data_IF_802792068362
#
_entry.id   IF_802792068362
#
_cell.length_a   1.000
_cell.length_b   1.000
_cell.length_c   1.000
_cell.angle_alpha   90.00
_cell.angle_beta   90.00
_cell.angle_gamma   90.00
#
_symmetry.space_group_name_H-M   'P 1'
#
loop_
_entity.id
_entity.type
_entity.pdbx_description
1 polymer ?
#
# COMPACT_ATOMS: atom_id res chain seq x y z
N UNK A 1 -4.04 -1.01 -7.32
CA UNK A 1 -3.07 0.12 -7.12
C UNK A 1 -1.49 0.24 -7.69
N UNK A 2 -0.66 1.46 -7.51
CA UNK A 2 0.61 1.49 -8.42
C UNK A 2 1.91 0.65 -7.67
N UNK A 3 1.93 0.74 -6.47
CA UNK A 3 2.70 -0.32 -5.39
C UNK A 3 2.76 -1.59 -5.57
N UNK A 4 1.69 -1.70 -5.60
CA UNK A 4 1.04 -3.63 -5.45
C UNK A 4 1.96 -4.09 -6.94
N UNK A 5 1.62 -2.91 -8.35
CA UNK A 5 2.59 -3.38 -8.97
C UNK A 5 3.70 -3.99 -9.50
N UNK A 6 4.50 -2.34 -8.74
CA UNK A 6 5.45 -2.48 -8.57
C UNK A 6 6.33 -3.50 -7.66
N UNK A 7 5.26 -4.03 -6.70
CA UNK A 7 5.67 -5.37 -5.75
C UNK A 7 5.66 -6.37 -6.51
N UNK A 8 4.82 -6.80 -7.08
CA UNK A 8 4.73 -7.92 -8.62
C UNK A 8 5.85 -7.87 -9.41
N UNK A 9 5.62 -6.81 -10.49
CA UNK A 9 6.91 -7.18 -11.28
C UNK A 9 8.11 -6.99 -10.53
N UNK A 10 8.72 -6.11 -9.64
CA UNK A 10 10.09 -6.67 -9.07
C UNK A 10 10.12 -7.95 -8.73
N UNK A 11 9.20 -8.83 -8.17
CA UNK A 11 8.91 -10.05 -7.58
C UNK A 11 9.48 -10.78 -8.81
N UNK A 12 8.07 -10.82 -9.88
CA UNK A 12 8.83 -11.54 -11.02
C UNK A 12 10.03 -11.45 -11.78
N UNK A 13 10.80 -10.17 -11.93
CA UNK A 13 11.97 -9.71 -12.12
C UNK A 13 13.15 -10.34 -11.37
N UNK A 14 12.75 -10.39 -10.26
CA UNK A 14 13.70 -11.58 -9.14
C UNK A 14 13.48 -12.83 -9.50
N UNK A 15 12.50 -13.24 -9.30
CA UNK A 15 12.00 -14.76 -9.46
C UNK A 15 12.71 -15.16 -10.98
N UNK A 16 13.28 -14.34 -11.85
CA UNK A 16 13.47 -14.95 -13.46
C UNK A 16 15.16 -14.67 -13.08
N UNK A 17 15.63 -13.60 -12.36
CA UNK A 17 16.88 -13.62 -12.47
C UNK A 17 17.59 -14.54 -11.18
N UNK A 18 17.01 -15.09 -10.23
CA UNK A 18 17.63 -15.54 -9.45
C UNK A 18 17.60 -17.25 -9.25
N UNK A 19 16.06 -16.95 -10.09
CA UNK A 19 15.71 -18.87 -10.21
C UNK A 19 16.28 -19.24 -11.58
N UNK A 20 16.86 -18.71 -12.61
CA UNK A 20 17.51 -18.75 -13.95
C UNK A 20 18.55 -20.29 -13.85
N UNK A 21 18.42 -21.37 -14.40
CA UNK A 21 19.17 -22.20 -14.49
C UNK A 21 20.26 -21.71 -15.22
N UNK A 22 21.78 -21.88 -14.68
CA UNK A 22 23.00 -22.08 -15.62
C UNK A 22 23.21 -22.53 -16.88
N UNK A 23 22.53 -23.56 -16.79
CA UNK A 23 22.43 -24.92 -17.94
C UNK A 23 21.11 -24.67 -18.79
N UNK A 24 20.18 -23.97 -18.80
CA UNK A 24 19.22 -23.40 -19.46
C UNK A 24 18.12 -24.15 -19.18
N UNK A 25 17.49 -25.16 -18.38
CA UNK A 25 16.76 -25.46 -17.66
C UNK A 25 15.34 -24.66 -17.10
N UNK A 26 14.52 -25.27 -16.79
CA UNK A 26 13.28 -24.11 -15.85
C UNK A 26 13.76 -24.02 -14.67
N UNK A 27 12.94 -22.72 -14.42
CA UNK A 27 13.60 -21.90 -13.14
C UNK A 27 13.08 -23.25 -12.10
N UNK A 28 14.32 -22.72 -11.34
CA UNK A 28 14.61 -23.80 -10.22
C UNK A 28 13.58 -22.99 -8.66
N UNK A 29 13.41 -22.11 -8.65
CA UNK A 29 12.37 -21.36 -7.57
C UNK A 29 10.53 -22.18 -8.13
N UNK A 30 10.59 -22.54 -6.92
CA UNK A 30 9.19 -23.24 -7.12
C UNK A 30 7.96 -22.17 -6.46
N UNK A 31 7.13 -22.66 -6.32
CA UNK A 31 5.77 -21.53 -6.10
C UNK A 31 5.75 -21.44 -5.00
N UNK A 32 6.39 -21.62 -3.79
CA UNK A 32 6.87 -21.47 -2.54
C UNK A 32 7.37 -20.39 -1.82
N UNK A 33 9.07 -20.41 -3.14
CA UNK A 33 10.05 -19.92 -3.34
C UNK A 33 9.13 -18.47 -3.66
N UNK A 34 8.58 -18.04 -4.46
CA UNK A 34 8.25 -17.01 -4.96
C UNK A 34 7.19 -16.44 -4.36
N UNK A 35 6.69 -17.03 -3.75
CA UNK A 35 5.53 -16.65 -2.86
C UNK A 35 6.28 -15.71 -1.35
N UNK A 36 7.39 -16.22 -1.22
CA UNK A 36 8.27 -16.03 0.21
C UNK A 36 8.95 -14.76 -0.66
N UNK A 37 9.11 -14.68 -1.34
CA UNK A 37 10.82 -13.69 -1.87
C UNK A 37 9.11 -12.02 -2.32
N UNK A 38 7.67 -12.51 -2.69
CA UNK A 38 7.14 -11.68 -3.06
C UNK A 38 6.74 -10.62 -1.33
N UNK A 39 6.61 -12.05 -0.26
CA UNK A 39 6.57 -11.27 1.15
C UNK A 39 7.75 -10.08 1.40
N UNK A 40 8.76 -10.95 1.12
CA UNK A 40 10.02 -10.08 1.33
C UNK A 40 10.21 -8.50 0.69
N UNK A 41 10.13 -8.46 -0.25
CA UNK A 41 9.68 -7.13 -0.94
C UNK A 41 8.74 -6.24 -0.11
N UNK A 42 7.91 -6.98 -0.51
CA UNK A 42 6.54 -6.20 0.26
C UNK A 42 6.78 -5.71 1.36
N UNK A 43 7.26 -6.52 2.18
CA UNK A 43 8.02 -5.53 3.52
C UNK A 43 8.88 -4.75 3.80
N UNK A 44 9.96 -4.67 2.69
CA UNK A 44 11.07 -4.07 2.46
C UNK A 44 11.15 -2.48 2.93
N UNK A 45 11.56 -1.85 3.66
CA UNK A 45 11.13 -0.16 3.96
C UNK A 45 11.83 0.45 2.60
N UNK A 46 13.01 -0.17 2.13
CA UNK A 46 13.36 0.61 0.64
C UNK A 46 12.91 0.43 -0.48
N UNK A 47 12.00 -0.28 -0.31
CA UNK A 47 11.15 -0.95 -2.01
C UNK A 47 10.09 0.32 -1.31
N UNK A 48 9.12 0.09 -0.22
CA UNK A 48 8.02 1.51 -0.26
C UNK A 48 8.61 2.69 0.18
N UNK A 49 10.04 3.10 0.22
CA UNK A 49 10.76 4.80 0.17
C UNK A 49 10.56 4.83 -1.23
N UNK A 50 11.41 3.51 -1.96
CA UNK A 50 11.63 3.89 -3.48
C UNK A 50 9.99 4.20 -4.07
N UNK A 51 9.28 3.93 -4.08
CA UNK A 51 7.53 3.17 -4.25
C UNK A 51 7.26 5.33 -3.57
N UNK A 52 7.40 5.84 -3.01
CA UNK A 52 6.68 7.40 -2.41
C UNK A 52 7.24 8.14 -3.02
N UNK A 53 8.85 8.04 -3.16
CA UNK A 53 9.83 8.93 -4.18
C UNK A 53 8.95 8.92 -5.83
N UNK A 54 8.61 7.59 -6.26
CA UNK A 54 8.34 7.90 -7.92
C UNK A 54 6.82 7.50 -7.60
N UNK A 55 5.45 7.78 -6.57
CA UNK A 55 4.34 7.82 -6.93
C UNK A 55 3.83 8.60 -5.15
N UNK A 56 4.62 10.09 -5.20
CA UNK A 56 4.41 10.33 -3.61
C UNK A 56 2.48 10.89 -3.50
N UNK A 57 2.61 11.04 -2.38
CA UNK A 57 1.17 11.54 -2.39
C UNK A 57 1.16 12.94 -2.13
N UNK A 58 -0.05 13.84 -3.04
CA UNK A 58 0.27 14.99 -3.58
C UNK A 58 -1.24 15.34 -3.03
N UNK A 59 -0.99 16.75 -2.43
CA UNK A 59 -2.24 17.39 -2.39
C UNK A 59 -2.59 18.35 -3.74
N UNK A 60 -3.83 18.44 -4.24
CA UNK A 60 -3.97 19.51 -5.06
C UNK A 60 -3.49 20.68 -5.52
N UNK A 61 -2.95 21.05 -4.12
CA UNK A 61 -2.26 22.57 -4.44
C UNK A 61 -0.59 22.13 -4.38
N UNK A 62 0.21 21.16 -3.78
CA UNK A 62 1.49 20.59 -4.22
C UNK A 62 1.48 20.09 -5.66
N UNK A 63 0.63 19.52 -6.23
CA UNK A 63 0.23 19.11 -7.66
C UNK A 63 0.34 20.30 -8.33
N UNK A 64 -0.75 21.39 -8.07
CA UNK A 64 -0.92 22.75 -9.10
C UNK A 64 0.18 23.33 -9.49
N UNK A 65 0.66 23.41 -7.94
CA UNK A 65 2.22 24.44 -7.86
C UNK A 65 3.42 24.15 -8.24
N UNK A 66 3.58 22.50 -8.23
CA UNK A 66 4.84 21.93 -9.20
C UNK A 66 4.52 21.96 -10.39
N UNK A 67 3.30 21.33 -11.24
CA UNK A 67 2.92 21.76 -12.45
C UNK A 67 3.57 22.78 -13.00
N UNK A 68 2.61 24.06 -12.41
CA UNK A 68 2.74 25.39 -12.92
C UNK A 68 3.87 26.00 -12.98
N UNK A 69 5.30 25.73 -12.18
CA UNK A 69 6.81 25.44 -12.15
C UNK A 69 7.47 24.58 -13.01
N UNK A 70 7.12 23.70 -13.46
CA UNK A 70 7.29 23.25 -14.71
C UNK A 70 6.81 22.32 -15.65
N UNK A 71 5.82 23.01 -16.34
CA UNK A 71 4.37 22.60 -17.27
C UNK A 71 5.16 21.36 -18.09
N UNK A 72 4.73 20.15 -18.31
CA UNK A 72 4.96 19.36 -19.05
C UNK A 72 3.70 18.65 -19.86
N UNK A 73 3.89 18.02 -21.53
CA UNK A 73 3.25 17.40 -22.09
C UNK A 73 2.17 19.12 -22.80
N UNK A 74 2.70 19.99 -22.63
CA UNK A 74 2.53 21.04 -23.47
C UNK A 74 2.86 21.33 -24.52
N UNK A 75 2.61 21.95 -25.91
CA UNK A 75 3.81 22.96 -26.95
C UNK A 75 4.68 23.92 -25.94
N UNK A 76 5.77 24.14 -26.42
CA UNK A 76 6.52 24.82 -25.52
C UNK A 76 5.99 26.38 -25.67
N UNK A 77 5.01 27.27 -26.53
CA UNK A 77 4.58 28.54 -26.61
C UNK A 77 3.36 28.27 -25.22
N UNK A 78 2.91 27.65 -24.66
CA UNK A 78 1.97 26.95 -24.04
C UNK A 78 2.19 26.77 -22.86
N UNK A 79 2.89 26.04 -22.17
CA UNK A 79 4.21 25.82 -21.62
C UNK A 79 4.43 26.99 -20.81
N UNK A 80 5.33 27.78 -21.57
CA UNK A 80 5.28 29.53 -21.49
C UNK A 80 4.30 30.31 -20.97
N UNK A 81 3.43 30.19 -21.73
CA UNK A 81 2.46 31.11 -21.28
C UNK A 81 1.96 30.75 -19.62
N UNK A 82 1.32 29.38 -19.08
CA UNK A 82 1.00 29.13 -17.86
C UNK A 82 1.99 29.33 -16.91
N UNK A 83 3.47 28.33 -17.35
CA UNK A 83 4.68 28.85 -15.86
C UNK A 83 4.53 30.00 -15.26
N UNK A 84 4.40 29.45 -13.49
CA UNK A 84 4.75 30.30 -12.53
C UNK A 84 4.86 29.95 -11.88
N UNK A 85 6.12 30.51 -11.37
CA UNK A 85 6.85 29.55 -10.10
C UNK A 85 6.64 30.64 -8.71
N UNK A 86 5.67 29.79 -7.98
CA UNK A 86 4.75 30.61 -7.17
C UNK A 86 4.21 32.11 -6.75
N UNK A 87 3.77 32.39 -5.67
CA UNK A 87 2.87 33.43 -5.46
C UNK A 87 1.41 32.96 -5.68
N UNK A 88 0.75 33.95 -5.17
CA UNK A 88 -0.83 34.18 -4.48
C UNK A 88 -1.61 33.02 -5.67
N UNK A 89 -2.49 32.59 -5.15
CA UNK A 89 -3.42 32.05 -5.37
C UNK A 89 -4.85 32.62 -6.32
N UNK A 90 -5.14 32.86 -7.03
CA UNK A 90 -5.86 33.45 -8.26
C UNK A 90 -7.23 33.27 -8.14
N UNK A 91 -8.13 33.45 -8.57
CA UNK A 91 -9.86 32.64 -8.93
C UNK A 91 -9.66 31.81 -9.87
N UNK A 92 -8.62 32.10 -10.68
CA UNK A 92 -8.76 31.24 -12.16
C UNK A 92 -8.08 29.92 -11.26
N UNK A 93 -7.39 29.64 -10.43
CA UNK A 93 -6.68 28.23 -9.97
C UNK A 93 -7.63 27.61 -9.11
N UNK A 94 -9.04 28.28 -8.80
CA UNK A 94 -9.90 27.41 -7.99
C UNK A 94 -10.97 26.53 -8.77
N UNK A 95 -10.86 26.60 -10.33
CA UNK A 95 -11.65 25.38 -11.05
C UNK A 95 -10.28 23.98 -11.44
N UNK A 96 -8.79 24.62 -11.04
CA UNK A 96 -7.85 23.68 -11.74
C UNK A 96 -7.32 23.16 -10.16
N UNK A 97 -7.81 23.73 -9.00
CA UNK A 97 -7.30 23.09 -7.61
C UNK A 97 -8.72 21.54 -7.53
N UNK A 98 -9.99 22.01 -8.19
CA UNK A 98 -11.16 21.06 -7.85
C UNK A 98 -11.06 19.86 -8.56
N UNK A 99 -11.20 20.21 -10.41
CA UNK A 99 -10.20 18.91 -10.91
C UNK A 99 -9.44 18.17 -10.19
N UNK A 100 -8.28 19.31 -9.75
CA UNK A 100 -7.53 18.18 -9.19
C UNK A 100 -7.38 17.62 -8.25
N UNK A 101 -8.04 18.03 -7.23
CA UNK A 101 -9.00 16.75 -6.12
C UNK A 101 -9.28 15.92 -6.34
N UNK A 102 -10.42 16.31 -7.34
CA UNK A 102 -11.37 15.07 -7.94
C UNK A 102 -10.54 14.03 -8.53
N UNK A 103 -9.31 14.02 -9.44
CA UNK A 103 -8.54 13.24 -10.04
C UNK A 103 -7.38 12.24 -8.82
N UNK A 104 -7.12 13.23 -8.22
CA UNK A 104 -5.93 13.19 -7.26
C UNK A 104 -6.64 11.69 -6.27
N UNK A 105 -8.00 12.01 -5.89
CA UNK A 105 -9.15 11.74 -4.71
C UNK A 105 -8.33 11.45 -3.38
N UNK A 106 -9.34 11.02 -2.62
CA UNK A 106 -8.61 10.57 -1.29
C UNK A 106 -8.03 9.01 -0.84
N UNK A 107 -6.76 10.10 -0.30
CA UNK A 107 -5.97 8.55 0.06
C UNK A 107 -6.44 8.11 1.51
N UNK A 108 -7.35 7.08 1.47
CA UNK A 108 -8.27 6.52 2.81
C UNK A 108 -7.28 5.44 3.08
N UNK A 109 -6.12 5.03 2.81
CA UNK A 109 -5.25 3.46 2.96
C UNK A 109 -4.76 3.79 4.70
N UNK A 110 -4.41 5.08 5.30
CA UNK A 110 -3.84 4.90 6.82
C UNK A 110 -5.63 4.69 7.27
N UNK A 111 -6.77 5.09 6.77
CA UNK A 111 -7.91 5.37 7.90
C UNK A 111 -8.33 3.32 7.64
N UNK A 112 -7.85 2.94 6.35
CA UNK A 112 -8.55 1.42 6.09
C UNK A 112 -7.55 0.55 7.27
N UNK A 113 -6.52 0.74 6.89
CA UNK A 113 -5.25 -0.12 7.89
C UNK A 113 -5.57 -0.03 8.87
N UNK A 114 -5.91 1.12 9.53
CA UNK A 114 -6.15 1.22 11.13
C UNK A 114 -7.84 0.22 10.96
N UNK A 115 -8.80 0.89 10.91
CA UNK A 115 -9.84 -0.26 10.76
C UNK A 115 -9.77 -1.76 10.38
N UNK A 116 -9.04 -2.17 9.44
CA UNK A 116 -8.53 -3.68 9.76
C UNK A 116 -7.66 -4.12 10.83
N UNK A 117 -7.13 -3.58 11.52
CA UNK A 117 -6.11 -3.37 12.74
C UNK A 117 -7.11 -3.79 13.64
N UNK A 118 -8.15 -2.86 14.58
CA UNK A 118 -9.13 -2.72 14.89
C UNK A 118 -9.99 -4.07 14.96
N UNK A 119 -10.23 -4.40 13.41
CA UNK A 119 -11.04 -5.69 13.13
C UNK A 119 -10.22 -6.90 13.81
N UNK A 120 -9.10 -7.13 13.33
CA UNK A 120 -8.55 -8.19 14.02
C UNK A 120 -7.83 -8.47 15.08
N UNK A 121 -8.25 -7.16 16.04
CA UNK A 121 -7.92 -6.90 17.70
C UNK A 121 -9.59 -7.82 18.27
N UNK A 122 -10.53 -7.06 17.36
CA UNK A 122 -11.71 -7.61 18.00
C UNK A 122 -12.29 -8.92 17.77
N UNK A 123 -11.63 -9.73 17.02
CA UNK A 123 -11.69 -11.00 16.37
C UNK A 123 -10.38 -12.11 17.77
N UNK A 124 -9.02 -11.25 17.75
CA UNK A 124 -8.85 -11.96 18.62
C UNK A 124 -9.38 -12.10 20.02
N UNK A 125 -10.07 -10.83 20.52
CA UNK A 125 -11.14 -10.83 21.85
C UNK A 125 -11.94 -11.80 21.76
N UNK A 126 -12.60 -12.12 20.87
CA UNK A 126 -13.95 -12.59 20.94
C UNK A 126 -13.54 -14.45 20.75
N UNK A 127 -12.08 -14.91 19.90
CA UNK A 127 -11.80 -15.83 20.32
C UNK A 127 -11.27 -16.19 21.87
N UNK A 128 -10.04 -15.28 22.25
CA UNK A 128 -10.10 -15.26 23.59
C UNK A 128 -10.97 -15.62 24.93
N UNK A 129 -11.97 -15.19 24.43
CA UNK A 129 -13.43 -14.95 25.25
C UNK A 129 -14.08 -16.56 25.23
N UNK A 130 -14.37 -17.00 24.05
CA UNK A 130 -14.50 -18.17 23.26
C UNK A 130 -13.78 -19.47 24.07
N UNK A 131 -12.61 -19.08 24.17
CA UNK A 131 -11.47 -20.45 24.96
C UNK A 131 -11.59 -20.00 26.35
N UNK A 132 -12.18 -19.21 27.45
CA UNK A 132 -12.33 -19.03 28.44
C UNK A 132 -14.08 -19.43 28.61
N UNK A 133 -14.46 -19.37 28.12
CA UNK A 133 -15.87 -20.43 28.16
C UNK A 133 -15.83 -21.41 27.80
N UNK A 134 -14.87 -21.88 26.93
CA UNK A 134 -14.61 -23.34 27.02
C UNK A 134 -14.01 -23.97 28.28
N UNK A 135 -12.89 -23.42 28.50
CA UNK A 135 -11.99 -23.69 29.43
C UNK A 135 -13.08 -24.11 30.99
N UNK A 136 -13.90 -23.06 31.03
CA UNK A 136 -14.74 -22.66 31.88
C UNK A 136 -15.75 -24.15 32.50
N UNK A 137 -16.15 -24.77 31.07
CA UNK A 137 -17.11 -25.94 30.97
C UNK A 137 -16.23 -26.61 31.48
N UNK A 138 -15.03 -26.87 31.00
CA UNK A 138 -14.12 -28.08 31.02
C UNK A 138 -13.66 -28.72 32.51
N UNK A 139 -13.77 -27.55 33.67
CA UNK A 139 -13.15 -27.75 34.87
C UNK A 139 -14.55 -27.91 35.79
N UNK A 140 -15.94 -27.73 35.40
CA UNK A 140 -17.06 -27.57 35.22
C UNK A 140 -17.83 -29.29 35.87
N UNK A 141 -17.02 -30.22 34.69
CA UNK A 141 -17.01 -31.11 34.64
C UNK A 141 -16.13 -32.21 35.22
N UNK A 142 -15.17 -32.19 34.91
CA UNK A 142 -13.82 -32.32 35.93
C UNK A 142 -14.37 -32.85 37.73
N UNK A 143 -14.53 -31.52 37.95
CA UNK A 143 -14.85 -31.61 39.79
C UNK A 143 -16.33 -32.32 39.92
N UNK A 144 -17.02 -33.05 38.93
CA UNK A 144 -18.21 -33.90 39.58
C UNK A 144 -18.34 -35.25 39.04
N UNK A 145 -16.82 -35.80 38.75
CA UNK A 145 -16.16 -37.03 38.48
C UNK A 145 -15.78 -37.53 39.92
N UNK A 146 -15.03 -36.93 40.59
CA UNK A 146 -14.47 -36.98 41.85
C UNK A 146 -15.31 -36.85 43.17
N UNK A 147 -16.26 -36.99 43.05
CA UNK A 147 -17.60 -37.12 44.29
C UNK A 147 -18.61 -38.86 43.79
N UNK A 148 -17.72 -39.84 44.03
CA UNK A 148 -18.63 -41.12 44.11
C UNK A 148 -17.41 -42.06 45.02
#
# INVERSE_FOLDING_TARGET
HFAFRIIDALTAQLTDRLGADPYGGPNLLDASDVAQLAKEIAASPEVHAAIGSLWPQLTPEEFLTGYLADPTHLPEGEAAAIRREGGEWTPADVPLLDEAAELLGEDDSAARAAAEAERQERIAYAQGVLEVAYASRTYEFEDKDDED
#
